data_IF_821233353131
#
_entry.id   IF_821233353131
#
_cell.length_a   1.000
_cell.length_b   1.000
_cell.length_c   1.000
_cell.angle_alpha   90.00
_cell.angle_beta   90.00
_cell.angle_gamma   90.00
#
_symmetry.space_group_name_H-M   'P 1'
#
loop_
_entity.id
_entity.type
_entity.pdbx_description
1 polymer ?
#
# COMPACT_ATOMS: atom_id res chain seq x y z
N UNK A 1 -46.72 -7.46 -2.87
CA UNK A 1 -45.73 -8.53 -1.81
C UNK A 1 -44.62 -9.17 -3.00
N UNK A 2 -45.34 -9.55 -4.30
CA UNK A 2 -44.37 -10.19 -5.10
C UNK A 2 -43.29 -9.32 -5.80
N UNK A 3 -43.68 -8.15 -5.87
CA UNK A 3 -42.19 -6.70 -6.38
C UNK A 3 -41.25 -7.03 -5.13
N UNK A 4 -41.89 -7.20 -3.66
CA UNK A 4 -40.59 -7.26 -2.77
C UNK A 4 -39.61 -7.90 -2.38
N UNK A 5 -40.78 -9.31 -2.62
CA UNK A 5 -40.04 -10.51 -2.54
C UNK A 5 -38.84 -11.04 -3.95
N UNK A 6 -38.95 -10.18 -5.02
CA UNK A 6 -37.89 -9.86 -5.93
C UNK A 6 -36.31 -8.88 -5.84
N UNK A 7 -37.22 -8.20 -4.92
CA UNK A 7 -35.86 -7.47 -4.28
C UNK A 7 -35.21 -7.60 -3.69
N UNK A 8 -35.43 -8.23 -2.82
CA UNK A 8 -35.13 -8.99 -1.40
C UNK A 8 -34.11 -10.43 -1.81
N UNK A 9 -34.50 -11.12 -2.63
CA UNK A 9 -33.98 -12.80 -3.93
C UNK A 9 -32.79 -11.24 -4.48
N UNK A 10 -32.69 -10.38 -4.91
CA UNK A 10 -31.44 -9.29 -5.62
C UNK A 10 -30.77 -9.33 -4.69
N UNK A 11 -31.09 -8.50 -3.36
CA UNK A 11 -30.68 -8.25 -2.45
C UNK A 11 -29.70 -9.11 -1.61
N UNK A 12 -30.03 -10.83 -1.50
CA UNK A 12 -29.62 -11.42 -1.32
C UNK A 12 -28.74 -12.20 -1.90
N UNK A 13 -28.50 -12.16 -3.42
CA UNK A 13 -27.91 -12.75 -4.26
C UNK A 13 -26.44 -11.86 -4.11
N UNK A 14 -26.57 -10.68 -4.28
CA UNK A 14 -25.44 -9.49 -3.80
C UNK A 14 -25.07 -9.71 -2.85
N UNK A 15 -25.57 -9.75 -1.64
CA UNK A 15 -24.51 -9.89 -0.76
C UNK A 15 -24.08 -11.46 -0.74
N UNK A 16 -24.55 -12.38 -1.37
CA UNK A 16 -23.75 -13.90 -1.07
C UNK A 16 -22.54 -13.60 -2.19
N UNK A 17 -22.62 -12.60 -3.31
CA UNK A 17 -21.64 -12.35 -4.67
C UNK A 17 -20.64 -11.71 -3.22
N UNK A 18 -20.64 -10.58 -2.62
CA UNK A 18 -20.18 -10.00 -1.93
C UNK A 18 -18.74 -10.65 -1.19
N UNK A 19 -19.56 -12.10 -0.65
CA UNK A 19 -18.66 -12.89 0.34
C UNK A 19 -17.08 -13.54 0.06
N UNK A 20 -17.21 -13.83 -1.13
CA UNK A 20 -15.76 -14.16 -1.63
C UNK A 20 -14.80 -12.80 -1.95
N UNK A 21 -15.30 -11.52 -2.24
CA UNK A 21 -14.32 -10.46 -2.41
C UNK A 21 -13.86 -10.14 -1.18
N UNK A 22 -14.32 -10.71 0.36
CA UNK A 22 -14.28 -9.85 1.54
C UNK A 22 -13.21 -11.18 1.92
N UNK A 23 -13.41 -12.43 1.53
CA UNK A 23 -12.13 -13.71 2.11
C UNK A 23 -11.03 -13.39 0.92
N UNK A 24 -11.11 -12.71 0.01
CA UNK A 24 -10.34 -12.39 -0.89
C UNK A 24 -9.24 -11.12 -0.08
N UNK A 25 -9.87 -9.98 0.36
CA UNK A 25 -9.86 -8.98 1.29
C UNK A 25 -8.56 -9.66 2.36
N UNK A 26 -9.46 -10.92 2.97
CA UNK A 26 -8.44 -11.07 4.51
C UNK A 26 -7.51 -11.69 3.79
N UNK A 27 -7.25 -12.73 3.16
CA UNK A 27 -6.00 -13.22 2.25
C UNK A 27 -5.17 -12.52 1.63
N UNK A 28 -5.27 -11.59 0.79
CA UNK A 28 -4.50 -10.35 -0.04
C UNK A 28 -3.80 -9.42 0.83
N UNK A 29 -5.26 -8.83 1.45
CA UNK A 29 -4.70 -7.74 2.04
C UNK A 29 -4.12 -8.16 3.86
N UNK A 30 -5.32 -8.38 4.61
CA UNK A 30 -5.03 -8.70 5.72
C UNK A 30 -3.74 -9.50 5.73
N UNK A 31 -3.60 -11.42 5.60
CA UNK A 31 -2.78 -11.93 5.79
C UNK A 31 -1.07 -11.79 5.26
N UNK A 32 -1.30 -11.67 3.67
CA UNK A 32 -0.02 -11.57 2.54
C UNK A 32 0.75 -10.01 2.73
N UNK A 33 -0.41 -9.03 2.70
CA UNK A 33 -0.03 -7.71 2.69
C UNK A 33 0.10 -7.33 4.21
N UNK A 34 -0.08 -7.55 5.46
CA UNK A 34 -0.22 -7.42 6.88
C UNK A 34 -1.64 -5.81 6.79
N UNK A 35 -2.52 -6.09 6.32
CA UNK A 35 -3.59 -5.25 6.54
C UNK A 35 -3.24 -3.74 5.51
N UNK A 36 -2.24 -3.83 5.53
CA UNK A 36 -1.73 -2.34 4.40
C UNK A 36 -2.81 -2.64 3.46
N UNK A 37 -3.30 -1.10 2.70
CA UNK A 37 -4.28 -1.08 1.69
C UNK A 37 -3.10 -0.61 0.07
N UNK A 38 -2.60 0.45 0.53
CA UNK A 38 -1.88 1.62 0.00
C UNK A 38 -0.20 1.84 0.19
N UNK A 39 0.30 2.49 -0.40
CA UNK A 39 1.43 2.99 -1.01
C UNK A 39 2.07 3.92 0.08
N UNK A 40 1.04 4.76 0.46
CA UNK A 40 1.01 5.76 1.06
C UNK A 40 0.89 5.55 2.83
N UNK A 41 2.12 5.49 3.29
CA UNK A 41 2.53 4.65 4.49
C UNK A 41 2.09 6.12 6.15
N UNK A 42 1.58 5.75 7.01
CA UNK A 42 1.38 6.79 7.87
C UNK A 42 2.54 7.92 8.60
N UNK A 43 3.50 6.56 8.21
CA UNK A 43 4.75 7.28 9.17
C UNK A 43 5.53 6.66 8.11
N UNK A 44 6.88 6.98 7.53
CA UNK A 44 8.35 6.72 7.10
C UNK A 44 9.30 7.57 7.65
N UNK A 45 10.39 6.27 7.68
CA UNK A 45 11.86 7.32 8.46
C UNK A 45 12.48 8.03 7.15
N UNK A 46 13.15 9.30 8.01
CA UNK A 46 13.63 10.57 7.28
C UNK A 46 14.38 9.73 6.33
N UNK A 47 15.46 9.08 5.95
CA UNK A 47 16.42 8.45 4.90
C UNK A 47 15.68 8.01 4.06
N UNK A 48 14.30 7.33 4.36
CA UNK A 48 13.42 6.20 3.50
C UNK A 48 12.68 7.25 2.36
N UNK A 49 12.54 8.30 3.50
CA UNK A 49 11.17 9.35 2.41
C UNK A 49 12.27 9.71 1.05
N UNK A 50 13.60 10.42 2.12
CA UNK A 50 14.45 10.84 0.85
C UNK A 50 14.63 10.28 -0.33
N UNK A 51 14.74 8.80 -0.17
CA UNK A 51 15.03 7.98 -1.43
C UNK A 51 14.17 7.72 -2.05
N UNK A 52 12.95 7.92 -1.53
CA UNK A 52 11.83 7.17 -2.74
C UNK A 52 11.03 9.24 -3.50
N UNK A 53 11.38 9.99 -2.94
CA UNK A 53 11.51 11.22 -3.72
C UNK A 53 12.56 11.07 -4.80
N UNK A 54 13.36 10.40 -4.69
CA UNK A 54 14.89 10.92 -5.87
C UNK A 54 13.98 10.44 -7.51
N UNK A 55 12.99 9.27 -7.29
CA UNK A 55 12.58 9.24 -8.68
C UNK A 55 11.47 9.48 -9.27
N UNK A 56 10.69 10.72 -8.44
CA UNK A 56 9.51 11.47 -8.80
C UNK A 56 10.00 12.82 -9.18
N UNK A 57 8.48 13.15 -10.23
CA UNK A 57 8.77 14.34 -10.83
C UNK A 57 8.45 15.45 -9.92
N UNK A 58 8.88 16.67 -10.01
CA UNK A 58 9.27 17.61 -9.14
C UNK A 58 7.50 17.81 -9.17
N UNK A 59 6.58 17.80 -9.42
CA UNK A 59 5.33 17.28 -8.95
C UNK A 59 4.87 16.58 -7.95
N UNK A 60 5.10 15.39 -8.16
CA UNK A 60 5.02 14.43 -7.17
C UNK A 60 5.76 14.98 -5.95
N UNK A 61 7.03 15.15 -5.70
CA UNK A 61 7.82 15.02 -5.19
C UNK A 61 7.63 16.44 -3.81
N UNK A 62 7.03 17.49 -4.41
CA UNK A 62 6.55 18.61 -3.76
C UNK A 62 4.90 17.98 -3.15
N UNK A 63 3.70 17.44 -3.96
CA UNK A 63 2.69 17.01 -3.47
C UNK A 63 2.83 16.01 -2.20
N UNK A 64 3.95 15.09 -2.06
CA UNK A 64 4.53 14.08 -1.14
C UNK A 64 5.06 14.75 -0.06
N UNK A 65 6.03 15.80 -0.21
CA UNK A 65 6.47 16.81 1.05
C UNK A 65 5.46 17.30 1.69
N UNK A 66 4.40 17.70 1.26
CA UNK A 66 3.42 18.76 1.74
C UNK A 66 2.04 17.39 2.50
N UNK A 67 2.43 16.49 1.81
CA UNK A 67 1.55 14.81 2.41
C UNK A 67 2.24 14.99 4.02
N UNK A 68 3.66 15.57 3.95
CA UNK A 68 3.82 14.88 5.30
C UNK A 68 4.95 15.63 5.93
N UNK A 69 4.49 15.63 7.42
CA UNK A 69 5.16 16.20 8.94
C UNK A 69 6.57 15.95 9.18
N UNK A 70 7.60 16.33 9.85
CA UNK A 70 8.94 15.89 10.00
C UNK A 70 8.95 16.23 11.27
N UNK A 71 8.59 15.23 12.05
CA UNK A 71 9.17 14.48 13.66
C UNK A 71 10.51 14.52 13.96
N UNK A 72 11.29 15.38 14.29
CA UNK A 72 12.44 15.43 15.20
C UNK A 72 12.14 14.89 16.26
N UNK A 73 13.72 13.60 16.79
CA UNK A 73 13.84 13.33 17.48
C UNK A 73 13.60 14.00 19.26
N UNK A 74 13.14 13.43 20.11
CA UNK A 74 13.46 14.71 21.58
C UNK A 74 12.13 15.85 21.51
N UNK A 75 11.78 16.28 20.13
CA UNK A 75 10.88 17.22 20.11
C UNK A 75 9.35 16.75 20.99
N UNK A 76 8.82 18.12 21.48
CA UNK A 76 7.11 17.80 21.83
C UNK A 76 6.30 17.06 21.10
N UNK A 77 6.47 17.08 20.01
CA UNK A 77 5.55 16.40 18.92
C UNK A 77 6.07 14.84 18.71
N UNK A 78 7.14 14.20 18.89
CA UNK A 78 7.77 13.10 19.24
C UNK A 78 6.53 12.33 20.28
N UNK A 79 6.49 13.04 21.58
CA UNK A 79 5.71 12.32 22.46
C UNK A 79 4.66 11.77 22.21
N UNK A 80 3.55 11.73 21.12
CA UNK A 80 2.72 11.44 20.96
C UNK A 80 2.90 10.55 19.63
N UNK A 81 4.17 9.91 19.62
CA UNK A 81 4.58 9.04 18.61
C UNK A 81 5.47 7.91 19.03
N UNK A 82 6.18 8.40 19.80
CA UNK A 82 7.18 7.56 20.39
C UNK A 82 6.85 5.92 20.74
N UNK A 83 5.95 6.05 21.14
CA UNK A 83 5.13 4.63 21.96
C UNK A 83 4.63 3.76 20.46
N UNK A 84 3.93 4.27 19.70
CA UNK A 84 4.00 3.46 18.19
C UNK A 84 4.77 3.83 17.03
N UNK A 85 6.13 4.26 17.12
CA UNK A 85 6.93 4.36 16.29
C UNK A 85 8.60 4.55 17.28
N UNK A 86 9.20 3.02 18.24
CA UNK A 86 10.11 3.51 19.07
C UNK A 86 11.33 4.08 18.41
N UNK A 87 11.36 3.70 16.95
CA UNK A 87 12.76 4.38 15.85
C UNK A 87 12.93 6.18 16.30
N UNK A 88 11.85 6.50 16.75
CA UNK A 88 11.76 7.90 16.90
C UNK A 88 12.64 8.55 18.04
N UNK A 89 12.97 7.52 18.67
CA UNK A 89 14.32 7.75 20.08
C UNK A 89 15.12 8.42 19.00
N UNK A 90 15.73 7.31 18.05
CA UNK A 90 17.13 7.48 16.96
C UNK A 90 17.17 8.32 16.35
N UNK A 91 16.05 8.05 15.76
CA UNK A 91 16.04 8.99 14.16
C UNK A 91 14.97 9.92 14.20
N UNK A 92 15.08 10.87 13.35
CA UNK A 92 13.34 12.01 12.87
C UNK A 92 12.73 10.69 12.07
N UNK A 93 11.12 11.04 11.78
CA UNK A 93 10.44 10.43 10.82
C UNK A 93 9.72 11.51 10.32
N UNK A 94 9.63 10.92 8.97
CA UNK A 94 7.63 11.72 8.68
C UNK A 94 6.49 11.17 8.70
N UNK A 95 5.41 11.93 9.60
CA UNK A 95 4.50 11.25 9.57
C UNK A 95 3.29 11.82 8.64
N UNK A 96 2.75 11.41 8.08
CA UNK A 96 1.32 11.73 7.11
C UNK A 96 0.82 12.55 7.87
N UNK A 97 0.07 13.45 7.09
CA UNK A 97 -0.62 15.08 7.32
C UNK A 97 -2.27 14.27 7.27
N UNK A 98 -3.39 14.81 7.80
CA UNK A 98 -4.42 14.50 7.80
C UNK A 98 -5.27 14.92 6.41
N UNK A 99 -4.95 13.99 5.66
CA UNK A 99 -5.39 13.42 4.46
C UNK A 99 -7.13 13.27 3.99
N UNK A 100 -7.67 14.09 2.81
CA UNK A 100 -8.74 13.38 2.63
C UNK A 100 -8.52 12.35 1.22
N UNK A 101 -9.41 11.50 1.41
CA UNK A 101 -9.76 10.59 0.22
C UNK A 101 -8.68 10.58 -1.41
N UNK A 102 -8.86 11.73 -1.94
CA UNK A 102 -8.53 12.47 -2.99
C UNK A 102 -7.33 12.64 -3.26
N UNK A 103 -6.83 13.12 -2.07
CA UNK A 103 -5.29 13.78 -1.46
C UNK A 103 -4.12 12.32 -1.14
N UNK A 104 -5.07 11.16 -0.82
CA UNK A 104 -4.37 10.21 -0.60
C UNK A 104 -3.67 9.46 -1.84
N UNK A 105 -4.98 9.18 -2.96
CA UNK A 105 -5.22 9.10 -4.31
C UNK A 105 -3.80 9.72 -4.83
N UNK A 106 -3.95 10.78 -4.87
CA UNK A 106 -3.12 11.47 -5.58
C UNK A 106 -1.60 11.43 -5.46
N UNK A 107 -1.21 10.86 -3.73
CA UNK A 107 0.19 10.90 -3.72
C UNK A 107 0.62 9.20 -3.88
N UNK A 108 -0.54 8.16 -4.26
CA UNK A 108 -0.88 6.82 -4.37
C UNK A 108 0.25 6.16 -5.21
N UNK A 109 0.03 6.88 -6.89
CA UNK A 109 0.46 6.09 -7.60
C UNK A 109 2.29 6.68 -7.54
N UNK A 110 2.40 8.06 -7.79
CA UNK A 110 4.19 8.38 -7.11
C UNK A 110 4.52 7.41 -6.24
N UNK A 111 4.32 7.25 -4.92
CA UNK A 111 4.74 6.37 -3.76
C UNK A 111 5.01 4.95 -4.38
N UNK A 112 3.70 4.41 -4.40
CA UNK A 112 3.85 3.14 -5.18
C UNK A 112 4.67 2.76 -6.40
N UNK A 113 5.59 3.54 -7.57
CA UNK A 113 6.23 3.53 -8.10
C UNK A 113 7.39 3.74 -7.57
N UNK A 114 7.94 4.63 -6.53
CA UNK A 114 8.93 5.00 -6.09
C UNK A 114 9.13 3.88 -5.11
N UNK A 115 8.59 2.95 -4.29
CA UNK A 115 8.33 2.04 -3.39
C UNK A 115 9.12 0.68 -4.31
N UNK A 116 8.72 0.38 -5.36
CA UNK A 116 9.19 -0.49 -6.48
C UNK A 116 10.13 -0.73 -6.77
N UNK A 117 10.49 0.81 -7.30
CA UNK A 117 11.84 1.12 -7.62
C UNK A 117 13.07 0.96 -6.51
N UNK A 118 12.76 1.81 -5.33
CA UNK A 118 13.48 1.46 -4.17
C UNK A 118 13.72 -0.24 -3.77
N UNK A 119 12.65 -0.44 -3.57
CA UNK A 119 12.85 -2.16 -2.93
C UNK A 119 12.92 -3.14 -4.16
N UNK A 120 12.86 -2.90 -5.48
CA UNK A 120 13.73 -3.59 -6.82
C UNK A 120 15.15 -3.27 -6.84
N UNK A 121 15.83 -1.86 -6.51
CA UNK A 121 17.29 -1.51 -6.87
C UNK A 121 17.87 -2.67 -5.25
N UNK A 122 17.32 -2.72 -3.79
CA UNK A 122 17.49 -2.88 -2.88
C UNK A 122 18.07 -4.84 -2.97
N UNK A 123 17.32 -5.11 -3.60
CA UNK A 123 17.12 -6.85 -4.26
C UNK A 123 18.23 -6.73 -4.81
N UNK A 124 18.14 -5.72 -6.13
CA UNK A 124 19.15 -6.05 -6.69
C UNK A 124 20.49 -6.26 -6.31
N UNK A 125 20.76 -4.87 -5.53
CA UNK A 125 22.13 -4.97 -4.82
C UNK A 125 22.28 -6.18 -4.02
N UNK A 126 21.03 -6.65 -3.08
CA UNK A 126 21.91 -8.29 -2.01
C UNK A 126 21.37 -8.99 -2.67
N UNK A 127 20.93 -9.36 -4.46
CA UNK A 127 21.20 -10.43 -5.33
C UNK A 127 21.62 -10.36 -6.42
N UNK A 128 23.02 -10.39 -6.53
CA UNK A 128 23.66 -10.09 -7.91
C UNK A 128 22.54 -10.76 -9.44
N UNK A 129 22.04 -11.83 -8.86
CA UNK A 129 21.63 -12.48 -10.34
C UNK A 129 20.44 -12.25 -10.50
N UNK A 130 19.53 -11.84 -9.46
CA UNK A 130 18.17 -11.15 -9.63
C UNK A 130 18.58 -9.70 -10.37
N UNK A 131 19.69 -8.78 -9.84
CA UNK A 131 19.87 -7.30 -10.66
C UNK A 131 20.53 -7.36 -12.66
N UNK A 132 20.97 -8.95 -12.79
CA UNK A 132 21.34 -8.87 -13.98
C UNK A 132 20.06 -9.17 -14.88
N UNK A 133 18.98 -9.91 -14.10
CA UNK A 133 17.71 -10.34 -14.80
C UNK A 133 16.72 -8.90 -14.82
N UNK A 134 16.81 -8.50 -14.23
CA UNK A 134 16.11 -7.07 -14.09
C UNK A 134 16.16 -5.57 -14.66
N UNK A 135 18.08 -5.74 -14.55
CA UNK A 135 18.67 -4.49 -15.05
C UNK A 135 19.37 -4.71 -15.70
N UNK A 136 20.05 -6.02 -16.24
CA UNK A 136 21.02 -5.98 -17.13
C UNK A 136 21.04 -5.97 -18.72
N UNK A 137 19.48 -5.59 -19.07
CA UNK A 137 19.57 -5.31 -20.41
C UNK A 137 19.24 -3.71 -20.72
N UNK A 138 19.30 -2.91 -19.62
CA UNK A 138 18.98 -1.70 -20.25
C UNK A 138 20.66 -1.03 -19.81
N UNK A 139 21.22 -0.85 -21.20
CA UNK A 139 22.72 -0.03 -20.83
C UNK A 139 23.29 0.87 -20.57
N UNK A 140 22.29 1.74 -19.64
CA UNK A 140 22.67 3.01 -18.97
C UNK A 140 22.60 2.95 -17.50
N UNK A 141 22.00 2.09 -16.84
CA UNK A 141 22.18 1.90 -15.04
C UNK A 141 22.63 0.27 -14.89
N UNK A 142 23.70 0.24 -15.31
CA UNK A 142 24.66 -0.96 -14.64
C UNK A 142 24.92 -1.41 -13.03
N UNK A 143 24.26 -1.66 -12.57
CA UNK A 143 24.03 -1.85 -11.41
C UNK A 143 25.27 -2.78 -10.89
N UNK A 144 25.74 -3.88 -11.78
CA UNK A 144 26.63 -4.73 -11.73
C UNK A 144 27.99 -4.19 -11.59
N UNK A 145 28.50 -2.85 -12.45
CA UNK A 145 29.41 -2.16 -12.04
C UNK A 145 29.74 -1.35 -10.55
N UNK A 146 28.57 -1.67 -9.96
CA UNK A 146 28.64 -0.41 -8.57
C UNK A 146 29.43 -1.47 -7.57
N UNK A 147 30.16 -1.12 -7.06
CA UNK A 147 30.94 -1.51 -6.08
C UNK A 147 29.91 -1.99 -5.00
N UNK A 148 30.74 -3.48 -4.00
CA UNK A 148 29.34 -3.72 -2.87
C UNK A 148 29.70 -2.65 -1.77
N UNK A 149 28.56 -2.07 -1.20
CA UNK A 149 28.88 -1.17 -0.36
C UNK A 149 28.86 0.01 -0.39
N UNK A 150 28.69 0.57 -2.04
CA UNK A 150 28.39 1.86 -2.43
C UNK A 150 26.77 2.23 -1.71
N UNK A 151 26.72 3.43 -1.42
CA UNK A 151 25.32 4.15 -1.35
C UNK A 151 24.76 4.56 -2.93
N UNK A 152 23.81 3.79 -3.45
CA UNK A 152 23.44 4.17 -4.46
C UNK A 152 22.62 5.29 -4.72
N UNK A 153 21.86 5.38 -3.84
CA UNK A 153 20.88 6.78 -3.52
C UNK A 153 21.53 7.61 -3.73
N UNK A 154 22.77 7.32 -2.87
CA UNK A 154 23.54 9.47 -2.55
C UNK A 154 24.24 8.97 -4.36
N UNK A 155 24.50 8.13 -5.16
CA UNK A 155 25.45 8.50 -6.12
C UNK A 155 24.47 9.13 -7.18
N UNK A 156 22.90 8.51 -7.28
CA UNK A 156 21.95 8.74 -8.22
C UNK A 156 21.27 10.55 -7.62
N UNK A 157 21.48 10.47 -6.35
CA UNK A 157 21.20 12.15 -5.49
C UNK A 157 22.38 13.23 -6.48
N UNK A 158 23.26 12.35 -6.92
CA UNK A 158 24.15 13.64 -7.52
C UNK A 158 24.10 13.63 -8.80
N UNK A 159 23.49 13.15 -9.51
CA UNK A 159 22.90 12.97 -11.29
C UNK A 159 22.35 14.01 -11.54
N UNK A 160 22.82 15.01 -12.73
CA UNK A 160 21.98 15.85 -13.47
C UNK A 160 20.63 15.47 -13.24
N UNK A 161 19.57 16.59 -12.91
CA UNK A 161 18.38 16.51 -12.92
C UNK A 161 17.68 15.63 -14.68
N UNK A 162 18.11 15.82 -15.28
CA UNK A 162 17.84 15.83 -17.00
C UNK A 162 18.61 14.17 -16.72
N UNK A 163 19.02 13.78 -16.50
CA UNK A 163 19.62 12.29 -16.21
C UNK A 163 18.08 11.78 -15.10
N UNK A 164 18.05 12.31 -14.24
CA UNK A 164 17.04 11.86 -12.92
C UNK A 164 15.61 11.55 -13.38
N UNK A 165 15.13 12.55 -14.37
CA UNK A 165 13.83 12.62 -15.05
C UNK A 165 13.69 11.28 -16.16
N UNK A 166 14.77 11.29 -16.97
CA UNK A 166 15.36 10.56 -17.74
C UNK A 166 14.53 8.69 -17.70
N UNK A 167 15.79 9.03 -16.09
CA UNK A 167 15.60 7.01 -15.27
C UNK A 167 14.03 6.98 -14.62
N UNK A 168 13.73 8.26 -14.50
CA UNK A 168 12.41 7.87 -13.63
C UNK A 168 11.22 7.94 -14.91
N UNK A 169 11.33 8.41 -16.20
CA UNK A 169 10.69 7.85 -17.22
C UNK A 169 10.34 6.44 -17.64
N UNK A 170 11.83 6.00 -17.98
CA UNK A 170 11.63 5.14 -18.49
C UNK A 170 12.03 3.54 -17.48
N UNK A 171 11.64 4.01 -15.90
CA UNK A 171 11.25 2.98 -15.27
C UNK A 171 9.82 3.26 -15.31
N UNK A 172 8.82 4.58 -15.14
CA UNK A 172 7.87 4.18 -14.87
C UNK A 172 6.83 3.95 -16.48
N UNK A 173 7.81 3.49 -17.34
CA UNK A 173 6.81 3.13 -18.58
C UNK A 173 6.95 1.70 -18.15
N UNK A 174 8.59 1.37 -17.96
CA UNK A 174 8.43 -0.40 -17.37
C UNK A 174 6.98 -1.14 -16.32
N UNK A 175 6.85 -0.38 -15.27
CA UNK A 175 6.28 -0.31 -14.18
C UNK A 175 4.42 -0.12 -14.59
N UNK A 176 4.24 0.68 -15.56
CA UNK A 176 2.98 0.75 -16.25
C UNK A 176 2.71 -0.38 -17.21
N UNK A 177 3.65 -1.06 -17.78
CA UNK A 177 3.59 -2.00 -18.23
C UNK A 177 3.41 -4.11 -17.50
N UNK A 178 4.07 -3.47 -16.05
CA UNK A 178 3.81 -4.81 -14.88
C UNK A 178 2.27 -4.65 -14.59
N UNK A 179 1.80 -3.58 -14.87
CA UNK A 179 0.27 -3.04 -14.08
C UNK A 179 -0.06 -2.79 -12.83
N UNK A 180 -1.21 -2.25 -12.48
CA UNK A 180 -0.86 -1.33 -11.45
C UNK A 180 -1.27 -2.46 -10.31
N UNK A 181 -1.62 -3.37 -10.50
CA UNK A 181 -1.61 -4.49 -8.88
C UNK A 181 -0.58 -4.94 -8.93
N UNK A 182 0.02 -5.08 -10.07
CA UNK A 182 1.46 -5.82 -9.34
C UNK A 182 2.44 -4.40 -8.33
N UNK A 183 2.51 -3.23 -9.15
CA UNK A 183 2.63 -2.26 -8.73
C UNK A 183 2.63 -1.90 -7.01
N UNK A 184 0.91 -1.46 -7.32
CA UNK A 184 0.20 -1.36 -5.58
C UNK A 184 0.83 -2.92 -4.51
N UNK A 185 0.74 -4.38 -5.13
CA UNK A 185 1.19 -5.10 -4.01
C UNK A 185 2.62 -5.27 -3.57
N UNK A 186 3.64 -4.81 -4.86
CA UNK A 186 5.11 -4.30 -4.10
C UNK A 186 5.44 -3.74 -3.37
N UNK A 187 4.86 -2.25 -3.61
CA UNK A 187 4.83 -0.98 -2.85
C UNK A 187 4.44 -1.53 -1.63
N UNK A 188 3.04 -2.00 -1.08
CA UNK A 188 2.14 -2.20 -0.36
C UNK A 188 3.56 -3.49 0.69
N UNK A 189 4.08 -4.45 -0.08
CA UNK A 189 4.85 -5.66 0.68
C UNK A 189 6.42 -4.26 1.62
N UNK A 190 7.16 -2.73 0.66
CA UNK A 190 7.60 -2.14 1.21
C UNK A 190 7.46 -1.53 2.24
N UNK A 191 6.02 -1.04 2.17
CA UNK A 191 5.85 -0.08 3.18
C UNK A 191 5.52 -0.83 4.25
N UNK A 192 4.99 -2.20 4.55
CA UNK A 192 5.22 -3.70 5.38
C UNK A 192 6.55 -3.57 6.27
N UNK A 193 7.51 -3.45 5.43
CA UNK A 193 8.71 -3.26 5.44
C UNK A 193 9.08 -2.34 6.88
N UNK A 194 8.89 -1.21 6.35
CA UNK A 194 9.02 -0.06 6.24
C UNK A 194 8.43 0.06 7.71
N UNK A 195 7.38 -0.03 8.36
CA UNK A 195 6.38 -0.31 9.45
C UNK A 195 7.55 -1.34 10.58
N UNK A 196 7.61 -2.66 9.94
CA UNK A 196 8.55 -3.45 10.69
C UNK A 196 10.12 -2.55 11.14
N UNK A 197 10.31 -2.06 10.17
CA UNK A 197 11.75 -1.02 10.43
C UNK A 197 11.51 0.18 11.30
N UNK A 198 10.39 0.58 11.47
CA UNK A 198 9.81 1.77 12.42
C UNK A 198 9.58 1.14 13.96
N UNK A 199 9.56 -0.72 14.23
CA UNK A 199 9.36 -0.93 15.13
C UNK A 199 7.93 -1.00 15.34
N UNK A 200 6.79 -0.77 14.36
CA UNK A 200 5.51 -1.09 14.32
C UNK A 200 4.86 -2.55 14.97
N UNK A 201 3.87 -2.87 15.30
CA UNK A 201 4.08 -4.31 15.29
C UNK A 201 2.81 -4.84 14.00
N UNK A 202 3.30 -4.99 13.03
CA UNK A 202 3.14 -5.84 11.77
C UNK A 202 1.95 -6.52 12.10
N UNK A 203 2.10 -7.44 13.21
CA UNK A 203 0.61 -8.41 13.46
C UNK A 203 -0.09 -8.16 14.13
N UNK A 204 -0.36 -6.91 14.67
CA UNK A 204 -1.48 -6.04 15.25
C UNK A 204 -2.08 -5.74 13.96
N UNK A 205 -1.64 -5.26 13.36
CA UNK A 205 -2.43 -4.27 11.85
C UNK A 205 -3.01 -5.38 11.16
N UNK A 206 -1.90 -6.23 10.76
CA UNK A 206 -3.23 -7.81 10.26
C UNK A 206 -4.16 -8.36 11.02
N UNK A 207 -3.91 -8.29 12.18
CA UNK A 207 -4.89 -9.32 13.34
C UNK A 207 -6.27 -8.17 13.22
N UNK A 208 -5.88 -7.07 13.27
CA UNK A 208 -7.15 -5.25 13.89
C UNK A 208 -8.02 -5.64 11.88
N UNK A 209 -7.02 -5.57 11.02
CA UNK A 209 -7.63 -5.67 9.65
C UNK A 209 -8.29 -7.00 9.23
N UNK A 210 -7.74 -8.72 9.98
CA UNK A 210 -8.85 -9.54 9.49
C UNK A 210 -9.88 -9.22 10.01
N UNK A 211 -9.58 -9.27 12.02
CA UNK A 211 -10.80 -9.31 12.31
C UNK A 211 -12.03 -8.08 11.57
N UNK A 212 -11.65 -6.78 11.64
CA UNK A 212 -12.67 -6.25 10.83
C UNK A 212 -13.46 -6.47 9.39
N UNK A 213 -12.29 -7.00 8.80
CA UNK A 213 -13.24 -7.48 7.41
C UNK A 213 -13.75 -8.85 7.69
N UNK A 214 -13.31 -9.81 8.51
CA UNK A 214 -14.32 -10.77 9.14
C UNK A 214 -15.73 -10.53 9.58
N UNK A 215 -15.52 -9.43 11.20
CA UNK A 215 -16.59 -8.87 10.94
C UNK A 215 -18.02 -8.27 9.97
N UNK A 216 -17.05 -7.45 9.40
CA UNK A 216 -18.15 -7.31 7.96
C UNK A 216 -18.64 -8.49 7.10
N UNK A 217 -17.86 -9.53 7.11
CA UNK A 217 -18.45 -10.42 6.01
C UNK A 217 -19.69 -11.15 7.22
N UNK A 218 -19.56 -11.45 8.44
CA UNK A 218 -20.71 -11.63 9.62
C UNK A 218 -21.66 -10.98 9.61
N UNK A 219 -21.98 -9.72 9.44
CA UNK A 219 -23.05 -8.92 8.95
C UNK A 219 -23.79 -9.43 7.68
N UNK A 220 -22.62 -9.49 6.84
CA UNK A 220 -23.46 -9.35 5.31
C UNK A 220 -23.95 -11.09 5.09
N UNK A 221 -22.99 -11.36 5.90
CA UNK A 221 -24.04 -13.26 6.32
C UNK A 221 -25.14 -13.52 6.90
N UNK A 222 -25.36 -12.42 7.70
CA UNK A 222 -26.54 -12.61 9.14
C UNK A 222 -27.63 -11.62 7.84
N UNK A 223 -26.99 -10.61 7.28
CA UNK A 223 -28.35 -9.69 6.65
C UNK A 223 -28.79 -10.96 5.35
N UNK A 224 -28.08 -12.05 4.51
CA UNK A 224 -28.32 -12.75 3.77
C UNK A 224 -29.38 -13.81 4.16
N UNK A 225 -29.00 -14.26 5.17
CA UNK A 225 -29.87 -14.98 6.20
C UNK A 225 -31.44 -14.63 6.20
N UNK A 226 -31.46 -13.12 6.98
CA UNK A 226 -32.63 -12.79 6.90
C UNK A 226 -33.41 -12.51 6.02
N UNK A 227 -33.06 -12.50 5.02
CA UNK A 227 -33.27 -12.08 3.39
C UNK A 227 -34.05 -13.38 3.07
N UNK A 228 -32.86 -14.70 3.32
CA UNK A 228 -33.95 -15.63 2.95
C UNK A 228 -34.97 -15.97 4.18
N UNK A 229 -34.64 -15.68 4.96
CA UNK A 229 -36.08 -15.83 5.71
C UNK A 229 -37.34 -15.02 5.05
N UNK A 230 -37.17 -13.93 5.54
CA UNK A 230 -38.17 -12.80 4.75
C UNK A 230 -38.64 -13.30 3.71
N UNK A 231 -38.18 -13.76 2.13
CA UNK A 231 -38.22 -14.63 1.13
C UNK A 231 -39.38 -15.03 1.53
N UNK A 232 -38.81 -16.19 2.00
CA UNK A 232 -39.47 -17.73 2.51
C UNK A 232 -40.98 -17.57 3.37
N UNK A 233 -41.44 -16.36 3.97
CA UNK A 233 -42.53 -15.92 4.63
C UNK A 233 -43.12 -15.14 3.49
N UNK A 234 -42.58 -14.70 3.20
CA UNK A 234 -43.74 -14.00 1.78
C UNK A 234 -43.97 -14.56 0.53
N UNK A 235 -43.06 -15.60 0.30
CA UNK A 235 -43.79 -16.23 -0.68
C UNK A 235 -44.91 -17.41 0.34
N UNK A 236 -44.40 -17.34 1.36
CA UNK A 236 -46.05 -18.48 1.73
C UNK A 236 -46.97 -17.79 1.82
N UNK A 237 -46.64 -16.55 2.36
CA UNK A 237 -48.57 -15.64 2.30
C UNK A 237 -48.81 -15.63 0.82
N UNK A 238 -47.76 -15.26 0.00
CA UNK A 238 -48.43 -15.36 -1.43
C UNK A 238 -49.16 -16.19 -2.01
N UNK A 239 -48.25 -17.43 -1.72
CA UNK A 239 -49.52 -19.07 -2.19
C UNK A 239 -50.27 -19.35 -1.08
N UNK A 240 -50.87 -18.60 0.24
CA UNK A 240 -51.79 -19.20 0.80
C UNK A 240 -52.81 -18.07 0.41
N UNK A 241 -52.99 -16.99 -0.56
CA UNK A 241 -53.98 -15.87 -0.99
C UNK A 241 -53.88 -15.57 -1.81
#
# INVERSE_FOLDING_TARGET
MLAVTIILLFTQAMLDLALPDYLAQIVNTGVQLGGIETAVSEAVRQERLDQLLLFMSDEDEDAVREAYTLIQTGSTAAADYIETYPVLADQPIYVLNDLNQDEIDQINAPLARSWVIVSGMEQAMANPEAAAQMFGGSGEFDLSRIPPGTDIFALIARLPADQLAQLGDAVTERLDALGESFVNQTAVAGVKAEYAALGRDVTSLQTRYILRTGAIMLVITLLSALCTIAVGYLAAKIAAG
#
